data_IF_734457945574
#
_entry.id   IF_734457945574
#
_cell.length_a   1.000
_cell.length_b   1.000
_cell.length_c   1.000
_cell.angle_alpha   90.00
_cell.angle_beta   90.00
_cell.angle_gamma   90.00
#
_symmetry.space_group_name_H-M   'P 1'
#
loop_
_entity.id
_entity.type
_entity.pdbx_description
1 polymer ?
#
# COMPACT_ATOMS: atom_id res chain seq x y z
N UNK A 1 -11.67 -16.51 4.58
CA UNK A 1 -11.89 -16.05 3.03
C UNK A 1 -10.80 -15.15 2.81
N UNK A 2 -9.45 -15.58 2.67
CA UNK A 2 -8.75 -15.20 1.90
C UNK A 2 -8.95 -14.48 0.41
N UNK A 3 -8.22 -13.19 0.28
CA UNK A 3 -8.59 -12.44 -0.88
C UNK A 3 -7.09 -12.08 -1.18
N UNK A 4 -6.54 -12.56 -2.56
CA UNK A 4 -5.43 -12.14 -2.61
C UNK A 4 -5.20 -10.88 -3.35
N UNK A 5 -4.23 -10.45 -3.39
CA UNK A 5 -3.73 -8.67 -3.68
C UNK A 5 -2.78 -8.43 -3.65
N UNK A 6 -2.26 -7.63 -4.71
CA UNK A 6 -0.96 -6.77 -4.55
C UNK A 6 -0.83 -5.55 -4.59
N UNK A 7 0.45 -4.76 -3.95
CA UNK A 7 0.41 -3.46 -3.31
C UNK A 7 1.35 -2.51 -3.87
N UNK A 8 1.21 -1.50 -4.93
CA UNK A 8 2.25 -0.79 -4.56
C UNK A 8 2.38 0.65 -4.35
N UNK A 9 3.30 1.53 -3.69
CA UNK A 9 3.05 2.92 -3.63
C UNK A 9 2.92 3.83 -5.21
N UNK A 10 1.98 4.59 -4.75
CA UNK A 10 1.74 5.57 -5.87
C UNK A 10 2.86 6.58 -6.20
N UNK A 11 2.41 6.38 -7.75
CA UNK A 11 3.67 6.77 -8.43
C UNK A 11 4.32 7.86 -7.53
N UNK A 12 3.25 8.93 -7.77
CA UNK A 12 4.36 10.44 -7.04
C UNK A 12 4.47 10.10 -5.88
N UNK A 13 4.47 9.15 -4.64
CA UNK A 13 4.66 9.19 -3.66
C UNK A 13 6.17 8.24 -3.88
N UNK A 14 6.17 6.98 -4.30
CA UNK A 14 7.44 6.62 -4.94
C UNK A 14 8.40 7.21 -4.99
N UNK A 15 8.11 8.66 -6.30
CA UNK A 15 8.92 9.16 -6.88
C UNK A 15 9.37 10.11 -5.74
N UNK A 16 8.71 10.77 -4.92
CA UNK A 16 9.04 11.75 -3.97
C UNK A 16 10.40 11.09 -3.14
N UNK A 17 10.33 9.84 -2.65
CA UNK A 17 11.16 9.15 -1.94
C UNK A 17 12.37 8.84 -2.79
N UNK A 18 12.04 8.61 -4.16
CA UNK A 18 13.49 8.54 -5.50
C UNK A 18 14.06 9.23 -5.46
N UNK A 19 13.72 11.19 -5.54
CA UNK A 19 13.99 12.56 -5.07
C UNK A 19 14.67 12.50 -4.04
N UNK A 20 14.61 12.02 -3.16
CA UNK A 20 15.22 12.40 -1.38
C UNK A 20 16.42 11.49 -0.99
N UNK A 21 16.44 10.14 -1.72
CA UNK A 21 17.37 8.95 -1.84
C UNK A 21 18.15 8.93 -2.92
N UNK A 22 19.44 7.99 -2.91
CA UNK A 22 19.89 7.25 -3.74
C UNK A 22 19.24 6.31 -4.55
N UNK A 23 19.21 6.02 -5.67
CA UNK A 23 18.50 4.86 -6.45
C UNK A 23 18.56 3.22 -5.62
N UNK A 24 19.54 3.33 -5.16
CA UNK A 24 19.69 1.64 -4.35
C UNK A 24 18.64 1.89 -2.53
N UNK A 25 19.30 3.01 -2.37
CA UNK A 25 18.32 3.10 -0.63
C UNK A 25 16.48 3.36 -0.80
N UNK A 26 16.14 4.25 -2.13
CA UNK A 26 14.97 4.70 -2.16
C UNK A 26 14.06 3.30 -2.94
N UNK A 27 14.88 2.37 -3.26
CA UNK A 27 14.30 1.04 -3.90
C UNK A 27 14.06 0.26 -2.80
N UNK A 28 14.96 0.14 -1.15
CA UNK A 28 14.95 -0.52 -0.29
C UNK A 28 13.72 0.17 0.30
N UNK A 29 13.80 1.72 0.75
CA UNK A 29 12.88 2.34 1.17
C UNK A 29 11.37 1.95 0.42
N UNK A 30 11.18 2.21 -0.85
CA UNK A 30 9.88 1.63 -1.37
C UNK A 30 9.58 -0.12 -1.00
N UNK A 31 10.39 -0.75 -1.34
CA UNK A 31 9.96 -1.96 -1.08
C UNK A 31 9.61 -2.67 0.46
N UNK A 32 10.41 -2.09 1.31
CA UNK A 32 10.05 -2.27 2.77
C UNK A 32 8.93 -0.93 3.25
N UNK A 33 8.65 -0.16 2.83
CA UNK A 33 7.18 0.30 2.91
C UNK A 33 5.53 -0.65 2.41
N UNK A 34 5.56 -1.13 1.01
CA UNK A 34 4.99 -1.89 0.22
C UNK A 34 5.12 -3.44 1.27
N UNK A 35 6.06 -3.95 1.88
CA UNK A 35 5.74 -5.21 2.73
C UNK A 35 5.39 -4.67 4.25
N UNK A 36 5.03 -3.54 4.69
CA UNK A 36 4.84 -2.79 5.60
C UNK A 36 3.67 -2.76 5.30
N UNK A 37 3.09 -2.30 4.76
CA UNK A 37 1.28 -1.93 4.32
C UNK A 37 0.61 -2.97 3.89
N UNK A 38 1.35 -4.25 3.30
CA UNK A 38 0.52 -5.31 2.90
C UNK A 38 0.88 -6.20 4.07
N UNK A 39 1.54 -6.32 4.97
CA UNK A 39 1.33 -7.17 6.26
C UNK A 39 -0.08 -6.30 7.28
N UNK A 40 -0.05 -4.95 7.21
CA UNK A 40 -1.08 -4.63 7.74
C UNK A 40 -3.00 -4.03 6.74
N UNK A 41 -2.60 -4.48 5.82
CA UNK A 41 -4.15 -4.79 4.59
C UNK A 41 -4.01 -6.54 5.23
N UNK A 42 -3.38 -7.37 5.25
CA UNK A 42 -3.45 -8.74 5.55
C UNK A 42 -4.07 -9.05 6.94
N UNK A 43 -3.69 -8.35 8.01
CA UNK A 43 -4.05 -8.09 9.34
C UNK A 43 -5.82 -7.54 9.02
N UNK A 44 -5.84 -6.51 8.91
CA UNK A 44 -7.31 -5.74 8.35
C UNK A 44 -8.48 -7.14 7.88
N UNK A 45 -7.62 -7.40 6.74
CA UNK A 45 -8.73 -8.43 6.01
C UNK A 45 -8.92 -9.87 6.78
N UNK A 46 -7.92 -10.39 7.56
CA UNK A 46 -7.69 -11.23 8.93
C UNK A 46 -9.07 -10.92 10.09
N UNK A 47 -8.93 -9.61 9.96
CA UNK A 47 -9.74 -9.14 10.97
C UNK A 47 -11.34 -9.17 10.86
N UNK A 48 -11.48 -8.43 9.65
CA UNK A 48 -12.84 -7.65 9.64
C UNK A 48 -13.46 -8.54 7.94
N UNK A 49 -12.44 -9.27 7.34
CA UNK A 49 -12.94 -10.33 5.71
C UNK A 49 -13.40 -8.99 4.93
N UNK A 50 -12.61 -7.82 4.67
CA UNK A 50 -12.66 -7.04 3.50
C UNK A 50 -10.90 -6.73 3.40
N UNK A 51 -10.89 -6.25 2.16
CA UNK A 51 -10.02 -5.38 1.79
C UNK A 51 -10.15 -3.49 2.17
N UNK A 52 -9.76 -3.01 2.12
CA UNK A 52 -9.76 -1.57 2.21
C UNK A 52 -9.79 -1.13 1.10
N UNK A 53 -11.04 -0.10 0.49
CA UNK A 53 -11.69 0.89 -0.42
C UNK A 53 -10.71 2.04 -0.65
N UNK A 54 -10.91 2.24 -1.86
CA UNK A 54 -10.42 3.59 -2.12
C UNK A 54 -10.96 5.11 -1.18
N UNK A 55 -10.25 5.61 -0.53
CA UNK A 55 -10.03 6.76 0.25
C UNK A 55 -9.77 6.17 1.66
N UNK A 56 -9.92 4.75 2.35
CA UNK A 56 -9.81 4.27 3.23
C UNK A 56 -8.79 4.39 4.07
N UNK A 57 -8.57 4.60 4.95
CA UNK A 57 -6.95 4.85 5.46
C UNK A 57 -6.09 3.81 6.49
N UNK A 58 -5.34 3.61 6.31
CA UNK A 58 -4.33 2.14 6.98
C UNK A 58 -3.13 2.89 8.03
N UNK A 59 -3.23 2.53 8.71
CA UNK A 59 -2.31 2.44 9.80
C UNK A 59 -1.14 1.69 9.81
N UNK A 60 0.33 2.21 9.94
CA UNK A 60 1.17 1.48 9.79
C UNK A 60 2.67 2.35 9.99
N UNK A 61 3.02 1.63 10.97
CA UNK A 61 3.88 2.04 11.97
C UNK A 61 4.06 3.45 12.50
N UNK A 62 2.30 3.77 12.63
CA UNK A 62 2.01 4.95 13.47
C UNK A 62 2.03 6.29 12.49
N UNK A 63 2.03 5.93 11.17
CA UNK A 63 1.58 6.65 10.33
C UNK A 63 0.48 6.15 9.46
N UNK A 64 -0.18 7.21 8.61
CA UNK A 64 -1.58 7.04 8.06
C UNK A 64 -1.39 7.17 6.69
N UNK A 65 -1.23 5.87 5.80
CA UNK A 65 -2.06 6.00 4.69
C UNK A 65 -3.00 6.17 4.26
N UNK A 66 -3.37 6.16 2.75
CA UNK A 66 -5.18 6.15 2.30
C UNK A 66 -4.75 5.31 0.74
N UNK A 67 -5.81 4.32 0.37
CA UNK A 67 -5.67 3.71 -0.31
C UNK A 67 -6.46 4.80 -1.68
N UNK A 68 -5.84 4.62 -2.37
CA UNK A 68 -5.94 6.10 -3.35
C UNK A 68 -6.34 5.46 -4.93
N UNK A 69 -6.07 4.30 -5.27
CA UNK A 69 -6.46 3.26 -6.52
C UNK A 69 -6.56 1.81 -5.95
N UNK A 70 -7.40 1.49 -6.53
CA UNK A 70 -7.92 -0.17 -6.54
C UNK A 70 -8.42 -0.53 -7.62
N UNK A 71 -7.84 -1.74 -8.26
CA UNK A 71 -8.07 -2.15 -9.55
C UNK A 71 -8.45 -4.05 -9.42
N UNK A 72 -8.35 -4.93 -10.39
CA UNK A 72 -8.77 -6.13 -10.29
C UNK A 72 -8.34 -6.65 -11.54
N UNK A 73 -7.33 -7.79 -11.14
CA UNK A 73 -6.42 -8.65 -12.12
C UNK A 73 -8.15 -9.71 -12.60
N UNK A 74 -7.46 -9.93 -13.87
CA UNK A 74 -8.02 -11.25 -14.60
C UNK A 74 -8.29 -12.11 -14.09
N UNK A 75 -7.11 -12.79 -13.09
CA UNK A 75 -6.86 -13.41 -12.25
C UNK A 75 -7.53 -13.54 -10.85
N UNK A 76 -8.62 -12.60 -10.45
CA UNK A 76 -9.56 -12.13 -9.19
C UNK A 76 -8.67 -11.77 -8.32
N UNK A 77 -7.15 -11.17 -8.35
CA UNK A 77 -6.29 -10.85 -7.72
C UNK A 77 -6.97 -9.04 -7.12
N UNK A 78 -6.78 -8.43 -6.25
CA UNK A 78 -7.06 -7.38 -6.05
C UNK A 78 -5.66 -6.26 -6.04
N UNK A 79 -5.50 -5.42 -7.02
CA UNK A 79 -4.57 -4.55 -6.54
C UNK A 79 -4.89 -3.07 -6.10
N UNK A 80 -3.85 -2.45 -5.62
CA UNK A 80 -3.97 -1.59 -4.76
C UNK A 80 -3.31 -0.86 -4.70
N UNK A 81 -3.06 0.39 -4.96
CA UNK A 81 -2.13 2.12 -4.62
C UNK A 81 -2.49 2.54 -3.10
N UNK A 82 -1.44 3.06 -2.44
CA UNK A 82 -1.29 3.71 -1.53
C UNK A 82 -0.40 4.60 -1.82
N UNK A 83 -1.01 5.84 -1.12
CA UNK A 83 0.10 7.04 -0.88
C UNK A 83 0.13 7.43 0.35
N UNK A 84 0.91 8.27 0.86
CA UNK A 84 0.86 9.15 2.27
C UNK A 84 -0.41 10.26 2.40
N UNK A 85 -0.70 9.67 4.00
CA UNK A 85 -2.19 10.47 4.27
C UNK A 85 -1.96 12.01 4.27
N UNK A 86 -1.84 12.88 3.62
CA UNK A 86 -1.51 14.69 4.04
C UNK A 86 -3.02 14.88 4.88
N UNK A 87 -3.10 15.05 5.75
CA UNK A 87 -3.86 15.89 6.98
C UNK A 87 -4.86 17.02 6.74
#
# INVERSE_FOLDING_TARGET
MEIPFDLNLDYTYAESIRQQHEAREAHELISELEDKIGSALSLVMQRHGVLPAVGDRVEVDSEWLVINARTFGQDGSVWLSAKQFEG
#
